data_IF_646459676293
#
_entry.id   IF_646459676293
#
_cell.length_a   1.000
_cell.length_b   1.000
_cell.length_c   1.000
_cell.angle_alpha   90.00
_cell.angle_beta   90.00
_cell.angle_gamma   90.00
#
_symmetry.space_group_name_H-M   'P 1'
#
loop_
_entity.id
_entity.type
_entity.pdbx_description
1 polymer ?
#
# COMPACT_ATOMS: atom_id res chain seq x y z
N UNK A 1 33.28 -13.59 -26.88
CA UNK A 1 33.31 -12.65 -25.25
C UNK A 1 34.62 -12.10 -25.09
N UNK A 2 35.15 -13.01 -24.69
CA UNK A 2 36.99 -12.77 -24.42
C UNK A 2 37.95 -12.63 -25.67
N UNK A 3 37.46 -13.44 -26.27
CA UNK A 3 38.18 -13.45 -28.02
C UNK A 3 37.77 -11.58 -28.42
N UNK A 4 36.77 -11.41 -28.30
CA UNK A 4 35.85 -10.17 -28.51
C UNK A 4 36.46 -8.66 -27.45
N UNK A 5 37.75 -9.26 -26.69
CA UNK A 5 37.87 -7.99 -25.94
C UNK A 5 37.12 -7.42 -24.62
N UNK A 6 36.23 -8.41 -24.70
CA UNK A 6 35.24 -8.41 -23.22
C UNK A 6 35.58 -8.94 -21.76
N UNK A 7 36.24 -8.19 -21.12
CA UNK A 7 36.07 -8.21 -19.93
C UNK A 7 35.13 -8.12 -18.62
N UNK A 8 35.40 -8.35 -17.84
CA UNK A 8 34.28 -7.80 -16.52
C UNK A 8 33.92 -6.59 -16.78
N UNK A 9 34.61 -5.41 -16.50
CA UNK A 9 34.32 -4.17 -16.32
C UNK A 9 33.90 -4.05 -18.10
N UNK A 10 34.05 -3.77 -18.78
CA UNK A 10 33.50 -3.78 -20.33
C UNK A 10 32.03 -4.46 -20.84
N UNK A 11 31.90 -5.78 -19.76
CA UNK A 11 30.32 -6.44 -20.35
C UNK A 11 29.20 -5.63 -19.86
N UNK A 12 29.54 -4.68 -18.80
CA UNK A 12 28.29 -3.88 -18.30
C UNK A 12 27.96 -2.82 -19.51
N UNK A 13 28.67 -2.37 -20.94
CA UNK A 13 28.15 -1.66 -21.76
C UNK A 13 28.03 -2.26 -23.15
N UNK A 14 28.04 -3.40 -23.17
CA UNK A 14 27.45 -4.05 -24.39
C UNK A 14 25.48 -3.92 -24.76
N UNK A 15 25.63 -4.07 -25.92
CA UNK A 15 24.13 -3.89 -26.17
C UNK A 15 23.80 -5.02 -27.37
N UNK A 16 22.51 -5.47 -27.49
CA UNK A 16 22.53 -6.72 -28.39
C UNK A 16 22.92 -6.84 -29.67
N UNK A 17 23.33 -5.48 -30.14
CA UNK A 17 23.94 -6.09 -31.55
C UNK A 17 25.08 -6.25 -31.33
N UNK A 18 25.61 -5.70 -30.68
CA UNK A 18 27.41 -6.49 -29.99
C UNK A 18 27.29 -7.58 -29.30
N UNK A 19 26.80 -7.84 -29.20
CA UNK A 19 26.13 -9.57 -28.44
C UNK A 19 25.51 -10.37 -29.93
N UNK A 20 25.35 -9.73 -30.70
CA UNK A 20 24.95 -10.74 -31.50
C UNK A 20 26.44 -10.35 -33.03
N UNK A 21 26.85 -9.45 -33.20
CA UNK A 21 27.94 -9.03 -34.19
C UNK A 21 29.20 -9.38 -33.96
N UNK A 22 29.67 -8.97 -32.38
CA UNK A 22 31.16 -8.84 -32.11
C UNK A 22 31.39 -10.05 -31.31
N UNK A 23 30.35 -10.48 -29.94
CA UNK A 23 30.23 -11.95 -29.51
C UNK A 23 30.01 -12.79 -30.10
N UNK A 24 29.28 -13.33 -31.61
CA UNK A 24 28.84 -14.27 -31.95
C UNK A 24 27.81 -15.20 -30.72
N UNK A 25 26.72 -13.80 -30.63
CA UNK A 25 25.68 -15.37 -29.91
C UNK A 25 24.24 -14.72 -30.48
N UNK A 26 24.30 -15.92 -31.52
CA UNK A 26 23.10 -16.01 -32.49
C UNK A 26 21.72 -16.34 -32.02
N UNK A 27 21.74 -16.84 -30.67
CA UNK A 27 20.41 -17.30 -30.19
C UNK A 27 19.94 -15.97 -29.24
N UNK A 28 18.58 -15.35 -29.35
CA UNK A 28 17.79 -13.94 -29.23
C UNK A 28 17.70 -13.98 -27.77
N UNK A 29 17.28 -15.44 -27.34
CA UNK A 29 17.20 -15.50 -26.11
C UNK A 29 18.42 -15.72 -25.07
N UNK A 30 19.50 -15.98 -25.34
CA UNK A 30 20.72 -16.11 -24.75
C UNK A 30 21.44 -14.39 -24.51
N UNK A 31 20.80 -13.75 -25.70
CA UNK A 31 21.41 -12.24 -25.79
C UNK A 31 20.02 -11.74 -24.86
N UNK A 32 19.32 -11.79 -25.00
CA UNK A 32 18.10 -11.17 -23.71
C UNK A 32 18.27 -11.31 -22.43
N UNK A 33 18.46 -12.78 -21.89
CA UNK A 33 19.12 -13.64 -20.66
C UNK A 33 20.50 -12.66 -20.25
N UNK A 34 21.48 -12.24 -20.95
CA UNK A 34 22.53 -11.73 -20.97
C UNK A 34 22.39 -10.25 -20.43
N UNK A 35 21.38 -9.46 -21.76
CA UNK A 35 20.93 -8.28 -21.26
C UNK A 35 20.62 -7.80 -19.92
N UNK A 36 19.67 -8.65 -19.60
CA UNK A 36 18.96 -9.08 -18.20
C UNK A 36 19.92 -8.82 -17.55
N UNK A 37 20.90 -9.98 -17.11
CA UNK A 37 21.82 -10.22 -16.50
C UNK A 37 22.66 -8.50 -16.10
N UNK A 38 23.42 -7.98 -17.11
CA UNK A 38 23.97 -6.90 -17.24
C UNK A 38 23.14 -5.74 -16.48
N UNK A 39 22.08 -5.59 -17.08
CA UNK A 39 20.98 -4.53 -16.10
C UNK A 39 20.92 -4.89 -14.48
N UNK A 40 20.61 -5.86 -14.51
CA UNK A 40 20.85 -6.33 -12.60
C UNK A 40 22.00 -6.29 -12.19
N UNK A 41 23.18 -6.36 -13.28
CA UNK A 41 24.59 -6.33 -12.29
C UNK A 41 24.68 -4.58 -11.98
N UNK A 42 24.38 -3.79 -13.61
CA UNK A 42 24.38 -2.26 -12.99
C UNK A 42 23.47 -1.69 -11.88
N UNK A 43 22.37 -2.55 -11.76
CA UNK A 43 21.18 -2.23 -9.95
C UNK A 43 22.57 -2.42 -9.18
N UNK A 44 23.42 -3.23 -8.62
CA UNK A 44 23.95 -3.48 -7.85
C UNK A 44 25.74 -3.02 -7.82
N UNK A 45 26.10 -2.18 -8.67
CA UNK A 45 27.38 -1.00 -8.51
C UNK A 45 26.79 0.38 -8.15
N UNK A 46 25.19 0.30 -8.21
CA UNK A 46 25.16 2.03 -8.12
C UNK A 46 25.63 2.46 -6.29
N UNK A 47 26.03 1.71 -5.82
CA UNK A 47 26.18 2.06 -4.24
C UNK A 47 27.85 2.76 -4.00
N UNK A 48 27.72 2.69 -4.97
CA UNK A 48 29.83 3.74 -4.80
C UNK A 48 30.28 3.98 -6.32
N UNK A 49 29.59 5.13 -6.43
CA UNK A 49 30.59 6.47 -7.43
C UNK A 49 29.61 6.94 -8.05
N UNK A 50 30.06 8.68 -8.12
CA UNK A 50 28.95 10.12 -8.67
C UNK A 50 28.54 9.87 -10.27
N UNK A 51 27.66 10.34 -10.74
CA UNK A 51 27.53 11.10 -11.29
C UNK A 51 27.35 11.06 -12.58
N UNK A 52 26.44 10.57 -13.19
CA UNK A 52 25.85 10.72 -14.08
C UNK A 52 23.99 10.82 -14.16
N UNK A 53 23.66 12.13 -14.75
CA UNK A 53 22.20 12.47 -14.37
C UNK A 53 21.32 11.67 -15.66
N UNK A 54 21.26 10.60 -15.37
CA UNK A 54 20.09 10.15 -15.78
C UNK A 54 18.67 10.26 -15.27
N UNK A 55 17.55 11.12 -15.90
CA UNK A 55 16.51 11.58 -15.11
C UNK A 55 15.67 9.91 -14.52
N UNK A 56 16.26 9.77 -13.22
CA UNK A 56 15.95 9.22 -12.09
C UNK A 56 14.38 8.92 -11.66
N UNK A 57 13.59 8.78 -12.93
CA UNK A 57 12.48 9.06 -12.37
C UNK A 57 11.96 7.97 -11.04
N UNK A 58 12.33 8.16 -9.52
CA UNK A 58 12.05 7.38 -8.70
C UNK A 58 10.36 7.19 -9.11
N UNK A 59 9.52 5.53 -8.77
CA UNK A 59 8.44 5.72 -9.09
C UNK A 59 7.85 5.29 -7.68
N UNK A 60 8.43 4.91 -6.97
CA UNK A 60 7.61 4.88 -5.51
C UNK A 60 8.24 5.25 -4.51
N UNK A 61 7.79 6.27 -3.93
CA UNK A 61 8.23 6.82 -2.22
C UNK A 61 7.21 6.29 -1.30
N UNK A 62 8.16 5.32 -0.12
CA UNK A 62 7.34 4.57 1.13
C UNK A 62 7.90 4.91 2.11
N UNK A 63 6.54 5.96 2.79
CA UNK A 63 6.52 6.43 3.71
C UNK A 63 6.23 5.58 5.19
N UNK A 64 6.72 5.48 5.96
CA UNK A 64 6.00 4.60 7.43
C UNK A 64 7.00 4.59 8.87
N UNK A 65 5.93 4.82 9.66
CA UNK A 65 6.31 4.50 11.00
C UNK A 65 7.68 3.65 11.38
N UNK A 66 8.99 4.23 11.54
CA UNK A 66 9.97 3.65 12.67
C UNK A 66 9.55 2.23 13.09
N UNK A 67 8.91 2.88 14.14
CA UNK A 67 8.55 1.46 15.77
C UNK A 67 8.12 0.44 15.24
N UNK A 68 7.24 0.50 14.29
CA UNK A 68 6.16 -1.02 13.92
C UNK A 68 6.11 -1.33 12.45
N UNK A 69 6.02 -0.07 11.39
CA UNK A 69 5.67 -0.19 9.79
C UNK A 69 7.31 -1.32 9.15
N UNK A 70 8.52 -1.18 9.47
CA UNK A 70 9.58 -1.04 8.67
C UNK A 70 9.50 -2.59 8.14
N UNK A 71 8.91 -3.40 8.77
CA UNK A 71 9.01 -4.60 8.16
C UNK A 71 7.79 -4.47 7.11
N UNK A 72 6.57 -4.18 6.89
CA UNK A 72 6.11 -4.46 5.54
C UNK A 72 6.54 -2.84 4.68
N UNK A 73 7.41 -2.22 5.37
CA UNK A 73 8.42 -0.84 4.12
C UNK A 73 8.77 -1.85 3.25
N UNK A 74 9.60 -2.57 3.88
CA UNK A 74 11.10 -3.64 3.37
C UNK A 74 10.22 -4.91 2.12
N UNK A 75 9.06 -5.50 2.92
CA UNK A 75 8.32 -6.26 2.00
C UNK A 75 8.21 -5.75 1.18
N UNK A 76 7.19 -4.43 1.12
CA UNK A 76 6.83 -4.03 0.29
C UNK A 76 7.54 -3.16 -1.28
N UNK A 77 8.77 -3.13 -0.65
CA UNK A 77 10.17 -2.85 -1.08
C UNK A 77 10.57 -3.70 -2.40
N UNK A 78 10.77 -5.17 -1.79
CA UNK A 78 11.06 -6.01 -2.39
C UNK A 78 10.00 -6.32 -3.36
N UNK A 79 8.72 -6.65 -2.58
CA UNK A 79 7.95 -7.22 -3.96
C UNK A 79 7.62 -6.35 -5.23
N UNK A 80 7.26 -4.91 -5.23
CA UNK A 80 7.83 -3.55 -5.99
C UNK A 80 8.86 -3.81 -6.98
N UNK A 81 10.04 -4.02 -6.41
CA UNK A 81 11.32 -4.05 -6.94
C UNK A 81 11.64 -4.97 -7.73
N UNK A 82 10.73 -6.34 -7.78
CA UNK A 82 10.52 -7.77 -8.13
C UNK A 82 9.75 -7.61 -9.46
N UNK A 83 8.98 -6.63 -9.52
CA UNK A 83 7.61 -5.90 -10.66
C UNK A 83 8.42 -4.78 -11.54
N UNK A 84 9.75 -4.75 -11.02
CA UNK A 84 10.79 -3.67 -11.81
C UNK A 84 10.20 -2.03 -11.26
N UNK A 85 9.53 -1.93 -10.47
CA UNK A 85 9.60 -0.66 -9.84
C UNK A 85 10.66 -0.09 -8.97
N UNK A 86 11.02 1.10 -9.29
CA UNK A 86 12.14 1.72 -8.64
C UNK A 86 11.74 2.26 -7.27
N UNK A 87 11.67 1.85 -6.24
CA UNK A 87 11.26 1.97 -4.59
C UNK A 87 12.41 2.49 -3.44
N UNK A 88 12.08 3.65 -3.20
CA UNK A 88 13.02 4.08 -2.00
C UNK A 88 12.18 4.16 -0.83
N UNK A 89 12.89 3.86 0.12
CA UNK A 89 12.47 3.43 1.58
C UNK A 89 13.10 4.60 2.46
N UNK A 90 12.79 5.38 3.27
CA UNK A 90 13.67 6.03 4.45
C UNK A 90 14.55 4.96 5.25
N UNK A 91 15.63 4.62 4.54
CA UNK A 91 16.96 3.58 5.62
C UNK A 91 17.57 4.47 6.65
N UNK A 92 17.79 4.30 7.91
CA UNK A 92 18.40 5.14 8.48
C UNK A 92 19.97 5.26 8.53
N UNK A 93 20.35 6.10 7.71
CA UNK A 93 21.82 6.26 7.19
C UNK A 93 21.80 7.76 6.53
N UNK A 94 21.32 8.77 6.65
CA UNK A 94 22.17 9.68 6.27
C UNK A 94 22.45 11.07 7.57
N UNK A 95 23.54 11.20 7.86
CA UNK A 95 23.98 11.38 9.09
C UNK A 95 23.57 13.14 8.43
N UNK A 96 23.20 13.81 9.69
CA UNK A 96 23.25 14.73 10.11
C UNK A 96 23.55 16.26 9.38
N UNK A 97 21.87 16.84 9.19
CA UNK A 97 22.08 18.24 9.25
C UNK A 97 21.37 18.75 7.12
N UNK A 98 21.55 17.97 5.96
CA UNK A 98 21.36 17.96 5.19
C UNK A 98 20.19 17.19 4.52
N UNK A 99 19.71 16.44 5.35
CA UNK A 99 18.64 15.18 4.59
C UNK A 99 17.22 15.60 4.26
N UNK A 100 16.61 16.76 4.75
CA UNK A 100 15.19 17.21 4.90
C UNK A 100 15.19 17.79 3.34
N UNK A 101 16.07 18.19 2.92
CA UNK A 101 15.79 18.52 1.09
C UNK A 101 15.99 17.91 0.50
N UNK A 102 16.36 16.63 0.79
CA UNK A 102 17.22 15.48 -0.12
C UNK A 102 15.63 14.14 0.00
N UNK A 103 15.34 14.26 0.94
CA UNK A 103 14.21 13.33 1.72
C UNK A 103 12.62 14.02 0.87
N UNK A 104 12.72 15.07 1.09
CA UNK A 104 11.56 15.73 0.55
C UNK A 104 11.78 16.04 -1.19
N UNK A 105 12.18 16.41 -1.33
CA UNK A 105 12.78 16.02 -3.13
C UNK A 105 12.87 14.41 -3.35
N UNK A 106 13.44 13.82 -3.34
CA UNK A 106 12.96 12.71 -3.18
C UNK A 106 11.62 12.00 -3.29
N UNK A 107 10.59 12.87 -2.59
CA UNK A 107 8.68 13.04 -2.75
C UNK A 107 8.72 13.59 -3.84
N UNK A 108 8.77 15.02 -3.99
CA UNK A 108 8.73 15.32 -5.09
C UNK A 108 8.89 14.78 -6.80
N UNK A 109 10.12 14.06 -6.86
CA UNK A 109 10.43 13.26 -7.70
C UNK A 109 9.52 11.91 -7.82
N UNK A 110 9.09 11.50 -6.74
CA UNK A 110 8.23 10.31 -6.52
C UNK A 110 7.24 10.58 -7.66
N UNK A 111 6.86 9.66 -8.22
CA UNK A 111 4.96 8.73 -9.30
C UNK A 111 4.13 8.98 -8.19
N UNK A 112 4.42 8.10 -7.67
CA UNK A 112 3.21 7.36 -6.36
C UNK A 112 4.44 7.38 -4.93
N UNK A 113 3.21 7.80 -3.86
CA UNK A 113 3.78 7.74 -2.73
C UNK A 113 2.54 6.85 -1.78
N UNK A 114 3.64 5.51 -1.70
CA UNK A 114 2.90 4.91 -0.27
C UNK A 114 3.32 5.49 0.81
N UNK A 115 1.41 5.09 1.81
CA UNK A 115 1.30 5.63 3.16
C UNK A 115 1.28 4.15 4.01
N UNK A 116 2.37 3.63 4.61
CA UNK A 116 2.50 2.82 5.36
C UNK A 116 1.48 2.95 6.90
N UNK A 117 0.49 2.57 7.07
CA UNK A 117 -0.68 2.56 8.06
C UNK A 117 -0.55 1.46 9.33
N UNK A 118 0.55 1.08 9.50
CA UNK A 118 0.48 0.54 10.76
C UNK A 118 -0.38 1.28 12.00
N UNK A 119 -0.79 -0.09 13.24
CA UNK A 119 -1.79 0.67 14.54
C UNK A 119 -0.64 1.97 14.92
N UNK A 120 -1.54 3.20 15.47
CA UNK A 120 -0.25 4.29 16.17
C UNK A 120 0.49 4.66 14.76
N UNK A 121 0.49 4.43 13.47
CA UNK A 121 1.08 5.02 12.53
C UNK A 121 1.27 7.00 12.79
N UNK A 122 0.42 7.26 12.61
CA UNK A 122 -0.08 8.79 13.16
C UNK A 122 -0.32 9.02 13.98
N UNK A 123 -0.52 8.55 15.67
CA UNK A 123 -0.96 9.27 16.69
C UNK A 123 0.37 10.46 17.06
N UNK A 124 1.21 10.70 16.68
CA UNK A 124 2.43 11.70 16.48
C UNK A 124 2.28 12.91 15.63
N UNK A 125 0.99 12.86 14.86
CA UNK A 125 0.91 13.78 13.75
C UNK A 125 -0.50 14.84 14.56
N UNK A 126 -0.97 13.65 15.59
CA UNK A 126 -2.52 14.22 16.02
C UNK A 126 -2.23 15.42 16.65
N UNK A 127 -2.48 16.48 16.32
CA UNK A 127 -2.35 18.16 17.05
C UNK A 127 -0.77 18.27 16.47
N UNK A 128 -0.12 18.43 15.28
CA UNK A 128 1.25 18.53 15.65
C UNK A 128 1.04 19.77 14.69
N UNK A 129 0.70 20.70 14.67
CA UNK A 129 0.20 22.37 14.11
C UNK A 129 1.45 22.42 13.31
N UNK A 130 2.93 22.65 14.03
CA UNK A 130 4.07 22.83 13.94
C UNK A 130 4.91 21.80 12.88
N UNK A 131 4.22 20.73 12.25
CA UNK A 131 4.90 20.16 10.81
C UNK A 131 6.05 19.71 11.41
N UNK A 132 6.16 19.21 12.63
CA UNK A 132 7.76 18.56 13.43
C UNK A 132 7.98 17.04 13.22
N UNK A 133 6.94 16.33 13.16
CA UNK A 133 6.84 14.63 12.86
C UNK A 133 7.47 14.78 11.37
N UNK A 134 8.18 13.72 10.95
CA UNK A 134 8.84 13.37 9.96
C UNK A 134 7.34 13.01 8.89
N UNK A 135 6.70 12.29 9.24
CA UNK A 135 5.41 11.08 8.26
C UNK A 135 4.44 12.10 8.32
N UNK A 136 4.68 13.70 9.05
CA UNK A 136 3.47 14.69 9.03
C UNK A 136 4.15 15.47 7.81
N UNK A 137 5.00 15.63 8.03
CA UNK A 137 6.23 16.60 6.69
C UNK A 137 6.33 15.86 5.26
N UNK A 138 6.34 14.23 5.13
CA UNK A 138 6.45 13.64 3.71
C UNK A 138 5.15 13.48 3.36
N UNK A 139 4.02 13.47 4.34
CA UNK A 139 2.57 13.87 3.62
C UNK A 139 1.72 15.26 3.36
N UNK A 140 2.57 15.98 3.83
CA UNK A 140 2.50 17.38 3.08
C UNK A 140 2.99 17.76 1.72
N UNK A 141 4.66 17.40 2.05
CA UNK A 141 5.02 17.16 0.82
C UNK A 141 4.72 16.59 -0.49
N UNK A 142 4.38 15.42 -0.36
CA UNK A 142 3.62 14.68 -1.11
C UNK A 142 1.84 14.92 -1.27
N UNK A 143 1.04 15.69 -1.09
CA UNK A 143 -0.17 16.03 -1.14
C UNK A 143 0.20 17.46 -1.97
N UNK A 144 1.25 18.51 -1.76
CA UNK A 144 1.45 19.42 -2.53
C UNK A 144 2.15 19.24 -3.70
N UNK A 145 2.98 18.31 -3.81
CA UNK A 145 3.79 17.97 -5.26
C UNK A 145 2.42 16.68 -5.90
N UNK A 146 1.36 17.08 -5.37
CA UNK A 146 0.16 16.06 -6.24
C UNK A 146 0.90 14.70 -6.63
N UNK A 147 1.74 13.68 -5.70
CA UNK A 147 1.79 12.28 -5.95
C UNK A 147 0.57 11.76 -6.26
N UNK A 148 0.60 10.40 -6.44
CA UNK A 148 -0.74 9.77 -6.34
C UNK A 148 -0.42 8.35 -4.94
N UNK A 149 -0.96 9.18 -3.93
CA UNK A 149 -0.82 9.08 -2.73
C UNK A 149 -1.94 7.82 -2.52
N UNK A 150 -1.76 6.61 -2.05
CA UNK A 150 -2.10 5.50 -1.87
C UNK A 150 -1.43 4.75 -0.35
N UNK A 151 -2.52 4.85 0.46
CA UNK A 151 -2.57 4.18 1.66
C UNK A 151 -2.66 3.04 2.48
N UNK A 152 -1.78 2.12 2.73
CA UNK A 152 -1.62 0.64 3.16
C UNK A 152 -2.16 0.57 4.71
N UNK A 153 -2.82 0.48 4.75
CA UNK A 153 -3.69 0.02 6.01
C UNK A 153 -3.48 -1.49 6.89
N UNK A 154 -2.58 -1.34 7.62
CA UNK A 154 -2.45 -2.98 8.16
C UNK A 154 -2.09 -2.56 9.67
N UNK A 155 -3.72 -3.13 10.16
CA UNK A 155 -4.54 -3.25 11.46
C UNK A 155 -4.87 -1.71 11.77
N UNK A 156 -5.05 -0.95 10.97
CA UNK A 156 -5.18 0.66 11.19
C UNK A 156 -6.54 1.23 11.05
N UNK A 157 -6.88 2.06 12.47
CA UNK A 157 -8.22 2.51 12.31
C UNK A 157 -7.60 4.09 11.91
N UNK A 158 -8.59 4.89 11.12
CA UNK A 158 -8.70 6.23 10.82
C UNK A 158 -8.64 6.79 12.32
N UNK A 159 -7.64 7.85 12.78
CA UNK A 159 -8.39 8.79 13.82
C UNK A 159 -9.66 9.96 12.97
N UNK A 160 -10.37 10.49 14.61
CA UNK A 160 -11.27 12.07 13.38
C UNK A 160 -10.67 12.85 12.85
N UNK A 161 -10.77 12.87 11.74
CA UNK A 161 -10.31 14.19 10.79
C UNK A 161 -9.94 15.72 11.32
N UNK A 162 -10.67 15.63 12.24
CA UNK A 162 -10.83 17.10 13.07
C UNK A 162 -9.61 16.98 13.63
N UNK A 163 -9.03 15.98 14.72
CA UNK A 163 -7.99 15.47 15.22
C UNK A 163 -6.47 16.03 14.37
N UNK A 164 -6.54 15.39 13.04
CA UNK A 164 -5.40 15.87 12.48
C UNK A 164 -5.52 17.28 12.22
N UNK A 165 -4.20 17.84 11.24
CA UNK A 165 -3.66 19.09 10.60
C UNK A 165 -4.38 19.13 9.88
N UNK A 166 -4.80 20.56 9.26
CA UNK A 166 -5.83 20.99 8.44
C UNK A 166 -4.69 20.21 6.70
N UNK A 167 -3.69 20.63 7.20
CA UNK A 167 -2.82 20.27 5.56
C UNK A 167 -2.47 18.89 5.45
N UNK A 168 -2.82 18.28 6.22
CA UNK A 168 -2.64 16.61 6.03
C UNK A 168 -4.02 15.82 5.84
N UNK A 169 -4.96 16.30 6.57
CA UNK A 169 -6.42 15.81 6.80
C UNK A 169 -7.14 15.11 5.40
N UNK A 170 -6.66 15.72 4.40
CA UNK A 170 -6.58 15.13 2.62
C UNK A 170 -6.52 13.52 2.55
N UNK A 171 -5.50 13.33 3.11
CA UNK A 171 -4.86 11.81 3.41
C UNK A 171 -6.27 10.89 3.52
N UNK A 172 -7.23 10.90 4.42
CA UNK A 172 -8.13 10.00 4.74
C UNK A 172 -9.01 10.03 4.40
N UNK A 173 -9.09 11.12 2.65
CA UNK A 173 -10.20 10.54 1.75
C UNK A 173 -9.46 9.65 0.37
N UNK A 174 -8.26 9.29 0.44
CA UNK A 174 -7.54 8.60 -0.84
C UNK A 174 -7.78 7.01 -0.17
N UNK A 175 -8.10 6.69 -1.72
CA UNK A 175 -8.30 5.24 -1.85
C UNK A 175 -7.02 4.41 -1.34
N UNK A 176 -7.05 3.59 -0.20
CA UNK A 176 -6.38 2.76 0.00
C UNK A 176 -6.34 1.35 -0.36
N UNK A 177 -5.53 0.75 0.55
CA UNK A 177 -5.06 -1.18 0.12
C UNK A 177 -5.31 -1.32 1.61
N UNK A 178 -5.96 -2.26 1.97
CA UNK A 178 -5.70 -2.95 3.21
C UNK A 178 -5.12 -4.31 2.62
N UNK A 179 -4.32 -4.38 3.92
CA UNK A 179 -3.25 -5.38 4.11
C UNK A 179 -3.86 -6.11 4.76
N UNK A 180 -3.36 -7.80 3.78
CA UNK A 180 -4.10 -9.01 4.59
C UNK A 180 -2.48 -9.79 4.76
N UNK A 181 -1.91 -10.08 6.00
CA UNK A 181 -0.66 -11.17 5.72
C UNK A 181 -1.12 -12.13 5.43
N UNK A 182 -2.31 -13.34 4.95
CA UNK A 182 -2.31 -14.24 4.61
C UNK A 182 -2.34 -14.41 2.79
N UNK A 183 -2.63 -12.96 2.58
CA UNK A 183 -3.21 -12.60 0.88
C UNK A 183 -2.18 -11.26 0.54
N UNK A 184 -0.78 -11.45 0.34
CA UNK A 184 -0.10 -10.72 -0.04
C UNK A 184 0.03 -10.25 -1.05
N UNK A 185 0.48 -11.39 -2.12
CA UNK A 185 0.47 -11.00 -3.82
C UNK A 185 -0.38 -10.24 -4.18
N UNK A 186 -1.92 -10.82 -3.63
CA UNK A 186 -2.98 -10.37 -4.07
C UNK A 186 -3.29 -8.92 -3.81
N UNK A 187 -2.83 -8.49 -2.25
CA UNK A 187 -2.56 -7.03 -2.02
C UNK A 187 -1.93 -6.40 -3.13
N UNK A 188 -0.36 -6.60 -3.14
CA UNK A 188 0.40 -6.02 -4.16
C UNK A 188 0.10 -6.12 -5.32
N UNK A 189 -0.83 -6.91 -6.12
CA UNK A 189 -1.32 -6.45 -7.74
C UNK A 189 -2.53 -5.56 -7.61
N UNK A 190 -3.15 -5.54 -6.22
CA UNK A 190 -3.74 -4.47 -6.40
C UNK A 190 -2.82 -3.09 -6.06
N UNK A 191 -2.22 -2.88 -5.46
CA UNK A 191 -1.31 -2.01 -5.27
C UNK A 191 -0.60 -1.34 -6.45
N UNK A 192 -0.10 -2.40 -7.53
CA UNK A 192 0.18 -1.94 -9.04
C UNK A 192 -1.10 -1.82 -9.88
N UNK A 193 -1.66 -2.18 -9.84
CA UNK A 193 -3.11 -1.07 -10.41
C UNK A 193 -3.35 -0.13 -9.95
N UNK A 194 -3.36 0.41 -9.07
CA UNK A 194 -3.46 1.71 -8.35
C UNK A 194 -2.40 2.45 -9.31
N UNK A 195 -1.20 1.76 -9.03
CA UNK A 195 0.00 2.57 -10.11
C UNK A 195 -0.09 2.74 -11.61
N UNK A 196 -0.71 1.76 -11.92
CA UNK A 196 -0.83 1.68 -13.54
C UNK A 196 -1.99 2.62 -13.45
N UNK A 197 -2.83 3.29 -12.70
CA UNK A 197 -3.62 3.72 -13.31
C UNK A 197 -5.20 3.23 -13.54
N UNK A 198 -4.98 1.79 -13.61
CA UNK A 198 -6.20 0.72 -14.42
C UNK A 198 -7.47 0.89 -13.26
N UNK A 199 -7.64 1.77 -12.24
CA UNK A 199 -9.00 1.63 -11.79
C UNK A 199 -9.68 3.23 -12.32
N UNK A 200 -9.59 4.24 -12.94
CA UNK A 200 -10.02 5.42 -13.19
C UNK A 200 -11.47 5.37 -14.27
N UNK A 201 -11.41 3.96 -14.79
CA UNK A 201 -13.25 3.65 -15.46
C UNK A 201 -14.16 3.01 -14.57
N UNK A 202 -14.35 4.09 -14.11
CA UNK A 202 -15.81 3.97 -13.22
C UNK A 202 -16.79 3.38 -14.78
N UNK A 203 -16.81 2.09 -14.77
CA UNK A 203 -17.93 1.54 -15.77
C UNK A 203 -19.93 2.10 -15.27
N UNK A 204 -19.33 3.28 -14.27
CA UNK A 204 -20.90 3.39 -14.26
C UNK A 204 -21.59 4.69 -14.81
N UNK A 205 -21.00 4.83 -16.22
CA UNK A 205 -21.41 5.55 -17.43
C UNK A 205 -22.89 4.79 -18.54
N UNK A 206 -23.84 5.62 -18.43
CA UNK A 206 -25.26 5.22 -18.61
C UNK A 206 -25.28 4.30 -20.17
N UNK A 207 -24.06 3.59 -20.56
CA UNK A 207 -24.11 3.17 -22.06
C UNK A 207 -23.82 0.97 -21.88
N UNK A 208 -23.53 0.89 -20.73
CA UNK A 208 -23.16 -0.63 -20.29
C UNK A 208 -23.54 -1.57 -20.46
N UNK A 209 -25.62 -1.19 -20.60
CA UNK A 209 -26.77 -2.06 -20.78
C UNK A 209 -26.80 -2.96 -22.00
N UNK A 210 -25.87 -2.80 -23.24
CA UNK A 210 -26.48 -3.74 -24.38
C UNK A 210 -25.24 -4.14 -25.30
N UNK A 211 -24.66 -5.13 -24.17
CA UNK A 211 -24.01 -5.79 -25.23
C UNK A 211 -23.84 -7.34 -24.51
N UNK A 212 -25.52 -8.07 -24.91
CA UNK A 212 -24.90 -9.93 -24.47
C UNK A 212 -26.00 -10.60 -24.89
N UNK A 213 -27.21 -9.89 -25.97
CA UNK A 213 -27.97 -10.64 -26.26
C UNK A 213 -27.58 -12.07 -27.08
N UNK A 214 -27.46 -12.93 -26.51
CA UNK A 214 -27.28 -14.67 -26.80
C UNK A 214 -28.56 -15.34 -26.81
N UNK A 215 -28.83 -15.90 -28.59
CA UNK A 215 -29.89 -16.36 -28.64
C UNK A 215 -30.85 -17.55 -27.91
N UNK A 216 -31.55 -17.82 -27.36
CA UNK A 216 -32.56 -18.85 -27.11
C UNK A 216 -32.32 -19.51 -25.71
N UNK A 217 -33.13 -19.02 -24.84
CA UNK A 217 -34.06 -19.71 -23.78
C UNK A 217 -35.04 -19.30 -23.01
N UNK A 218 -36.83 -20.30 -23.24
CA UNK A 218 -37.93 -19.63 -23.06
C UNK A 218 -37.91 -19.43 -21.15
N UNK A 219 -38.75 -18.46 -20.81
CA UNK A 219 -39.64 -18.29 -20.01
C UNK A 219 -39.71 -17.97 -18.15
N UNK A 220 -39.72 -17.28 -18.33
CA UNK A 220 -40.59 -16.66 -16.86
C UNK A 220 -40.35 -15.51 -16.82
N UNK A 221 -42.18 -15.24 -16.32
CA UNK A 221 -42.41 -13.33 -16.91
C UNK A 221 -41.86 -12.85 -15.06
N UNK A 222 -41.45 -11.52 -15.33
CA UNK A 222 -41.48 -10.85 -14.16
C UNK A 222 -42.81 -9.48 -14.14
N UNK A 223 -43.28 -9.99 -13.25
CA UNK A 223 -44.75 -8.53 -13.22
C UNK A 223 -44.07 -7.43 -12.30
N UNK A 224 -43.88 -6.43 -13.30
CA UNK A 224 -43.91 -5.06 -13.23
C UNK A 224 -45.35 -4.56 -12.93
N UNK A 225 -45.71 -3.92 -12.01
CA UNK A 225 -46.46 -2.40 -12.21
C UNK A 225 -47.51 -2.29 -10.55
N UNK A 226 -46.66 -0.99 -10.81
CA UNK A 226 -48.13 -0.19 -10.06
C UNK A 226 -48.15 -0.14 -8.19
N UNK A 227 -47.92 1.20 -7.83
CA UNK A 227 -47.64 1.07 -6.62
C UNK A 227 -49.37 1.52 -6.12
N UNK A 228 -49.86 1.88 -4.60
CA UNK A 228 -50.78 2.56 -3.75
C UNK A 228 -50.38 1.94 -2.54
N UNK A 229 -50.24 3.59 -1.49
CA UNK A 229 -50.48 3.13 -0.06
C UNK A 229 -51.71 2.92 0.15
N UNK A 230 -51.82 1.83 1.08
CA UNK A 230 -53.35 1.88 2.21
C UNK A 230 -52.73 1.11 3.16
N UNK A 231 -52.57 1.47 4.42
CA UNK A 231 -53.05 1.48 5.69
C UNK A 231 -53.49 0.22 6.39
N UNK A 232 -54.06 -0.48 7.09
CA UNK A 232 -54.26 -0.81 8.51
C UNK A 232 -55.34 -1.68 8.13
N UNK A 233 -55.45 -2.95 8.26
CA UNK A 233 -56.16 -3.90 9.40
C UNK A 233 -55.72 -4.89 9.98
N UNK A 234 -56.35 -5.12 11.45
CA UNK A 234 -56.08 -6.09 12.49
C UNK A 234 -57.31 -6.98 12.84
N UNK A 235 -57.00 -8.51 12.64
CA UNK A 235 -57.37 -9.14 13.64
C UNK A 235 -56.53 -10.68 13.37
N UNK A 236 -56.02 -10.92 15.10
CA UNK A 236 -57.11 -11.36 16.17
C UNK A 236 -57.49 -13.16 15.67
N UNK A 237 -56.71 -14.13 16.21
CA UNK A 237 -56.71 -14.73 17.20
C UNK A 237 -56.52 -16.00 17.14
N UNK A 238 -55.47 -17.24 17.67
CA UNK A 238 -55.75 -18.39 18.13
C UNK A 238 -54.48 -18.89 18.73
N UNK A 239 -53.76 -18.88 19.30
CA UNK A 239 -52.85 -19.59 20.92
C UNK A 239 -52.95 -20.87 21.18
N UNK A 240 -51.66 -20.97 21.41
CA UNK A 240 -51.61 -22.28 22.41
C UNK A 240 -49.65 -21.79 23.15
N UNK A 241 -49.72 -21.63 24.38
CA UNK A 241 -49.28 -21.54 25.34
C UNK A 241 -48.39 -22.92 25.10
N UNK A 242 -47.13 -23.12 25.63
CA UNK A 242 -46.28 -23.57 26.65
C UNK A 242 -44.97 -22.99 26.59
N UNK A 243 -44.84 -22.65 28.16
CA UNK A 243 -43.27 -21.51 28.44
C UNK A 243 -42.55 -22.85 28.69
N UNK A 244 -41.24 -22.34 29.27
CA UNK A 244 -40.11 -22.46 30.07
C UNK A 244 -39.60 -21.54 29.87
N UNK A 245 -39.34 -20.91 30.97
CA UNK A 245 -37.98 -19.99 31.99
C UNK A 245 -37.04 -20.82 32.79
N UNK A 246 -36.35 -20.49 32.48
CA UNK A 246 -34.50 -20.98 33.65
C UNK A 246 -33.70 -19.80 33.85
N UNK A 247 -33.52 -18.98 34.30
CA UNK A 247 -33.16 -18.10 35.55
C UNK A 247 -32.22 -18.46 36.67
N UNK A 248 -31.37 -18.08 36.99
CA UNK A 248 -30.68 -17.91 38.14
C UNK A 248 -30.01 -19.03 39.02
N UNK A 249 -28.39 -18.74 39.02
CA UNK A 249 -27.95 -18.45 40.77
C UNK A 249 -26.48 -18.45 40.37
N UNK A 250 -26.45 -17.26 40.84
CA UNK A 250 -25.11 -16.86 41.15
C UNK A 250 -24.38 -17.18 42.61
N UNK A 251 -23.12 -17.64 42.90
CA UNK A 251 -23.17 -17.75 44.57
C UNK A 251 -21.60 -17.07 44.46
N UNK A 252 -21.55 -15.78 44.90
CA UNK A 252 -20.83 -15.19 46.13
C UNK A 252 -19.46 -15.97 46.67
N UNK A 253 -18.15 -15.25 47.03
CA UNK A 253 -17.35 -15.49 47.62
C UNK A 253 -15.99 -14.47 47.60
N UNK A 254 -15.70 -13.30 48.17
CA UNK A 254 -15.52 -13.05 49.50
C UNK A 254 -14.08 -11.99 49.24
N UNK A 255 -13.75 -10.98 49.39
CA UNK A 255 -13.05 -9.89 50.08
C UNK A 255 -11.67 -10.61 50.84
N UNK A 256 -10.51 -9.71 50.75
CA UNK A 256 -9.47 -10.30 51.78
C UNK A 256 -8.26 -9.43 51.40
N UNK A 257 -8.50 -8.27 52.89
CA UNK A 257 -7.56 -7.16 52.58
C UNK A 257 -6.11 -7.34 52.93
N UNK A 258 -5.20 -6.78 52.83
CA UNK A 258 -4.01 -5.80 53.59
C UNK A 258 -2.74 -7.16 54.21
N UNK A 259 -1.43 -6.53 54.01
CA UNK A 259 -0.56 -6.60 55.18
C UNK A 259 0.27 -8.06 54.84
N UNK A 260 1.88 -7.27 54.42
CA UNK A 260 3.23 -7.96 54.94
C UNK A 260 4.00 -7.98 53.68
N UNK A 261 5.10 -7.28 54.10
CA UNK A 261 5.78 -6.57 54.54
C UNK A 261 6.94 -6.10 53.94
N UNK A 262 7.45 -4.34 54.12
CA UNK A 262 8.33 -3.93 54.46
C UNK A 262 9.52 -4.44 55.19
N UNK A 263 10.68 -4.89 54.30
CA UNK A 263 11.79 -5.05 54.82
C UNK A 263 13.11 -5.30 53.70
N UNK A 264 13.89 -4.81 53.35
CA UNK A 264 15.38 -5.13 53.03
C UNK A 264 15.67 -4.14 52.36
N UNK A 265 16.93 -3.80 52.46
CA UNK A 265 18.05 -2.87 52.29
C UNK A 265 17.73 -1.34 52.30
N UNK A 266 18.61 -0.67 52.75
CA UNK A 266 19.76 0.78 52.42
C UNK A 266 18.55 1.73 53.61
#
# INVERSE_FOLDING_TARGET
MLQSGVDKDSLKFLNDDQLFKECGIDNSIHRLRICQAILGLNQCVEEEGEGVERNKSLDVFVSYRRSNGSQLASLLKVHLQLRGFSVFIDVERLESGKFDTNLLNSIRQAKHFLLVLTPNALDRCLGDTECKDWVHKEIVEALQSQCNIIPILDNFQWPDPDMLPEDMRAVCYFNGVRWIHDYQDACVDKLERFMRGEMNVRSDGPLGRYVGMGPGTPGTPSNTLGGRSAVYQRSASSDSAKGSTCSDKDSNGRSLEQQLAAATHC
#
